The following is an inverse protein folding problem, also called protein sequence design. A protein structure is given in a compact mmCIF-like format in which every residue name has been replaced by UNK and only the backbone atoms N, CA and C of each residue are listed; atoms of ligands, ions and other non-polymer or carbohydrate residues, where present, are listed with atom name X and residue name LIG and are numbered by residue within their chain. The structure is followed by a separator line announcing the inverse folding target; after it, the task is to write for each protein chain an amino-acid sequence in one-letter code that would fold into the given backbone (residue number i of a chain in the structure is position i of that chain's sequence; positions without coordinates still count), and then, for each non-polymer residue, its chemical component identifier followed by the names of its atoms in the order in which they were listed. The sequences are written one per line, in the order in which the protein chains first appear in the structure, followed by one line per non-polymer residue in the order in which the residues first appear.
data_IF_129316715413
#
_entry.id   IF_129316715413
#
_cell.length_a   1.000
_cell.length_b   1.000
_cell.length_c   1.000
_cell.angle_alpha   90.00
_cell.angle_beta   90.00
_cell.angle_gamma   90.00
#
_symmetry.space_group_name_H-M   'P 1'
#
loop_
_entity.id
_entity.type
_entity.pdbx_description
1 polymer ?
#
# COMPACT_ATOMS: atom_id res chain seq x y z
N UNK A 1 -7.08 36.71 5.51
CA UNK A 1 -5.43 36.28 5.34
C UNK A 1 -5.94 35.30 3.72
N UNK A 2 -5.09 35.69 2.43
CA UNK A 2 -4.92 34.55 1.95
C UNK A 2 -3.98 33.88 2.56
N UNK A 3 -4.72 32.59 2.59
CA UNK A 3 -3.60 31.09 2.44
C UNK A 3 -3.11 30.94 0.70
N UNK A 4 -1.72 31.14 1.06
CA UNK A 4 -0.90 30.93 -0.29
C UNK A 4 -1.14 29.29 -0.88
N UNK A 5 -2.09 29.42 -1.80
CA UNK A 5 -2.13 27.82 -2.28
C UNK A 5 -0.67 27.30 -3.11
N UNK A 6 0.15 26.44 -1.88
CA UNK A 6 0.98 25.93 -2.45
C UNK A 6 0.89 24.93 -3.72
N UNK A 7 1.40 25.86 -4.86
CA UNK A 7 1.12 25.05 -6.17
C UNK A 7 1.96 23.21 -6.32
N UNK A 8 1.54 22.39 -5.03
CA UNK A 8 1.68 20.92 -5.31
C UNK A 8 0.70 20.56 -6.73
N UNK A 9 1.86 20.41 -7.58
CA UNK A 9 1.71 18.91 -8.62
C UNK A 9 1.25 17.92 -8.60
N UNK A 10 -0.02 17.74 -8.03
CA UNK A 10 -0.60 16.08 -7.77
C UNK A 10 -0.06 15.48 -8.38
N UNK A 11 0.08 13.86 -7.71
CA UNK A 11 0.85 12.83 -8.74
C UNK A 11 -0.10 12.28 -9.28
N UNK A 12 -0.27 11.72 -10.39
CA UNK A 12 -1.80 10.98 -11.18
C UNK A 12 -0.76 9.81 -11.99
N UNK A 13 -1.79 8.65 -12.06
CA UNK A 13 -0.94 7.51 -12.91
C UNK A 13 -0.46 7.45 -14.22
N UNK A 14 -0.73 8.57 -14.65
CA UNK A 14 0.48 9.21 -15.88
C UNK A 14 1.59 9.30 -14.91
N UNK A 15 1.86 10.48 -13.90
CA UNK A 15 2.98 10.54 -13.77
C UNK A 15 3.99 9.43 -12.88
N UNK A 16 3.07 8.70 -12.55
CA UNK A 16 4.08 7.31 -12.19
C UNK A 16 4.92 6.50 -13.93
N UNK A 17 3.53 6.58 -14.78
CA UNK A 17 3.86 6.01 -15.64
C UNK A 17 5.28 7.44 -16.57
N UNK A 18 5.36 8.25 -16.30
CA UNK A 18 6.34 9.64 -16.82
C UNK A 18 7.63 9.24 -15.97
N UNK A 19 7.59 9.24 -14.50
CA UNK A 19 8.45 8.68 -13.71
C UNK A 19 9.38 7.39 -14.52
N UNK A 20 8.31 6.39 -14.71
CA UNK A 20 9.63 4.92 -14.90
C UNK A 20 9.85 5.28 -16.63
N UNK A 21 9.89 6.13 -17.51
CA UNK A 21 10.20 6.19 -18.43
C UNK A 21 11.54 7.39 -18.25
N UNK A 22 11.29 8.36 -17.43
CA UNK A 22 12.99 9.28 -16.86
C UNK A 22 13.66 8.56 -16.10
N UNK A 23 13.56 7.27 -15.86
CA UNK A 23 14.50 6.50 -14.82
C UNK A 23 14.39 7.17 -13.61
N UNK A 24 13.59 7.55 -13.01
CA UNK A 24 13.41 8.40 -11.58
C UNK A 24 12.39 7.10 -10.80
N UNK A 25 12.64 6.93 -9.61
CA UNK A 25 12.40 5.69 -8.78
C UNK A 25 10.58 6.25 -8.06
N UNK A 26 10.35 5.21 -7.74
CA UNK A 26 8.72 5.63 -6.77
C UNK A 26 9.02 5.21 -5.50
N UNK A 27 8.60 6.26 -4.92
CA UNK A 27 8.46 6.02 -3.80
C UNK A 27 6.96 5.79 -2.89
N UNK A 28 6.62 4.62 -2.34
CA UNK A 28 5.55 4.44 -1.90
C UNK A 28 4.86 3.51 -0.38
N UNK A 29 4.59 4.73 0.43
CA UNK A 29 4.14 3.90 1.58
C UNK A 29 2.55 3.57 2.25
N UNK A 30 2.45 3.11 2.95
CA UNK A 30 1.24 2.68 3.46
C UNK A 30 1.19 3.95 4.50
N UNK A 31 -0.72 4.05 4.31
CA UNK A 31 -1.18 5.11 6.02
C UNK A 31 -2.70 4.46 5.66
N UNK A 32 -3.09 4.76 6.91
CA UNK A 32 -4.40 3.90 7.24
C UNK A 32 -5.30 4.92 8.52
N UNK A 33 -5.19 6.34 8.29
CA UNK A 33 -5.36 7.50 8.99
C UNK A 33 -5.12 9.24 8.57
N UNK A 34 -6.11 9.67 9.07
CA UNK A 34 -5.83 10.96 8.80
C UNK A 34 -3.92 11.53 9.31
N UNK A 35 -3.67 11.61 10.50
CA UNK A 35 -2.19 11.97 10.51
C UNK A 35 -1.18 11.51 10.24
N UNK A 36 -1.09 10.08 10.26
CA UNK A 36 0.01 9.43 9.43
C UNK A 36 -0.30 9.69 8.12
N UNK A 37 -0.99 9.82 7.06
CA UNK A 37 -1.08 10.10 5.59
C UNK A 37 -0.78 11.37 5.56
N UNK A 38 -1.18 12.65 6.55
CA UNK A 38 -0.61 14.38 6.24
C UNK A 38 0.91 14.19 6.60
N UNK A 39 1.62 13.43 7.48
CA UNK A 39 3.22 13.16 7.60
C UNK A 39 3.65 12.57 6.23
N UNK A 40 3.26 11.64 5.73
CA UNK A 40 3.63 10.96 4.73
C UNK A 40 3.60 11.38 3.30
N UNK A 41 2.38 12.39 3.33
CA UNK A 41 2.52 13.23 2.28
C UNK A 41 3.38 14.44 2.52
N UNK A 42 3.41 15.61 3.42
CA UNK A 42 4.45 16.04 3.73
C UNK A 42 6.18 15.42 3.25
N UNK A 43 6.15 14.49 3.49
CA UNK A 43 7.63 13.79 3.15
C UNK A 43 8.02 13.67 1.86
N UNK A 44 7.24 14.27 0.92
CA UNK A 44 6.97 13.76 -0.56
C UNK A 44 7.12 12.36 -1.12
N UNK A 45 6.23 11.67 -0.17
CA UNK A 45 6.52 10.21 -1.06
C UNK A 45 5.34 10.13 -2.05
N UNK A 46 5.54 9.38 -2.95
CA UNK A 46 4.55 9.80 -4.32
C UNK A 46 3.50 8.82 -4.49
N UNK A 47 3.39 8.35 -3.68
CA UNK A 47 2.14 6.94 -3.65
C UNK A 47 1.80 6.85 -2.12
N UNK A 48 0.77 6.76 -1.91
CA UNK A 48 0.20 6.60 -0.34
C UNK A 48 -0.58 5.31 -0.70
N UNK A 49 -0.18 4.19 0.07
CA UNK A 49 -1.53 3.05 -0.11
C UNK A 49 -2.07 2.63 0.96
N UNK A 50 -3.66 2.70 1.39
CA UNK A 50 -4.36 2.02 1.78
C UNK A 50 -4.64 0.57 1.45
N UNK A 51 -3.71 -0.05 2.60
CA UNK A 51 -3.59 -1.76 2.50
C UNK A 51 -4.19 -2.13 3.69
N UNK A 52 -4.85 -3.11 3.13
CA UNK A 52 -5.70 -4.47 3.63
C UNK A 52 -4.56 -4.92 4.99
N UNK A 53 -3.41 -4.77 4.96
CA UNK A 53 -2.33 -4.66 6.20
C UNK A 53 -3.12 -3.67 7.24
N UNK A 54 -3.94 -3.15 6.99
CA UNK A 54 -4.68 -2.47 8.44
C UNK A 54 -5.42 -3.28 9.54
N UNK A 55 -5.45 -4.66 8.59
CA UNK A 55 -6.05 -5.66 9.44
C UNK A 55 -4.88 -6.23 10.19
N UNK A 56 -3.60 -6.67 9.83
CA UNK A 56 -2.94 -6.58 10.85
C UNK A 56 -2.33 -5.51 11.87
N UNK A 57 -2.34 -4.26 11.19
CA UNK A 57 -1.32 -3.01 12.02
C UNK A 57 -2.18 -2.50 12.33
N UNK A 58 -3.20 -2.03 12.05
CA UNK A 58 -4.39 -1.38 13.30
C UNK A 58 -5.42 -2.12 13.75
N UNK A 59 -5.66 -3.12 13.16
CA UNK A 59 -6.90 -3.95 13.83
C UNK A 59 -6.17 -5.65 14.71
N UNK A 60 -5.02 -5.54 14.87
CA UNK A 60 -4.19 -6.61 15.30
C UNK A 60 -4.70 -8.62 14.50
N UNK A 61 -5.17 -8.61 13.97
CA UNK A 61 -5.50 -9.56 13.17
C UNK A 61 -4.70 -10.35 12.77
N UNK A 62 -4.43 -11.24 12.88
CA UNK A 62 -3.18 -12.67 12.27
C UNK A 62 -2.82 -12.41 10.49
N UNK A 63 -3.66 -12.56 9.68
CA UNK A 63 -4.19 -11.97 8.58
C UNK A 63 -5.03 -10.42 7.59
N UNK A 64 -4.52 -10.55 6.83
CA UNK A 64 -5.38 -9.35 6.03
C UNK A 64 -6.96 -9.84 5.74
N UNK A 65 -7.04 -10.93 5.71
CA UNK A 65 -8.75 -11.44 5.44
C UNK A 65 -9.71 -10.66 5.76
N UNK A 66 -9.77 -10.61 7.51
CA UNK A 66 -11.02 -9.90 8.25
C UNK A 66 -11.51 -9.23 7.94
N UNK A 67 -10.60 -7.97 7.27
CA UNK A 67 -10.80 -6.64 7.16
C UNK A 67 -11.83 -6.35 6.08
N UNK A 68 -13.02 -5.59 6.43
CA UNK A 68 -14.18 -5.25 5.87
C UNK A 68 -13.91 -4.17 4.36
N UNK A 69 -15.09 -4.03 3.39
CA UNK A 69 -14.87 -3.41 2.84
C UNK A 69 -15.25 -1.80 3.25
N UNK A 70 -16.05 -2.01 4.23
CA UNK A 70 -16.86 -1.09 4.80
C UNK A 70 -15.39 -0.13 5.88
N UNK A 71 -14.68 -1.01 6.13
CA UNK A 71 -12.94 -0.49 7.24
C UNK A 71 -12.28 0.04 6.41
N UNK A 72 -11.90 -0.52 4.93
CA UNK A 72 -10.98 0.06 4.21
C UNK A 72 -11.72 1.07 3.39
N UNK A 73 -12.76 1.96 3.40
CA UNK A 73 -13.54 3.02 3.44
C UNK A 73 -13.67 3.90 3.96
N UNK A 74 -13.46 3.53 5.37
CA UNK A 74 -13.55 4.33 6.57
C UNK A 74 -11.91 5.01 6.85
N UNK A 75 -10.47 4.11 6.59
CA UNK A 75 -9.48 3.76 6.75
C UNK A 75 -9.20 5.16 4.65
N UNK A 76 -9.72 4.69 3.77
CA UNK A 76 -9.49 5.61 2.82
C UNK A 76 -9.87 7.18 2.93
N UNK A 77 -10.97 7.43 3.94
CA UNK A 77 -11.63 8.53 3.62
C UNK A 77 -10.95 9.44 4.39
N UNK A 78 -9.95 9.03 5.47
CA UNK A 78 -9.38 9.72 6.22
C UNK A 78 -7.88 10.06 5.71
N UNK A 79 -7.11 9.32 5.23
CA UNK A 79 -5.94 9.34 4.15
C UNK A 79 -6.46 10.47 3.00
N UNK A 80 -7.71 10.18 2.17
CA UNK A 80 -7.97 11.10 1.05
C UNK A 80 -7.80 12.32 1.66
N UNK A 81 -8.38 12.87 2.87
CA UNK A 81 -8.77 14.28 3.54
C UNK A 81 -7.23 14.65 3.88
N UNK A 82 -6.71 13.93 4.07
CA UNK A 82 -5.24 14.50 4.03
C UNK A 82 -4.24 15.27 3.79
N UNK A 83 -4.28 14.17 2.26
CA UNK A 83 -3.37 13.64 1.01
C UNK A 83 -3.27 14.99 -0.16
N UNK A 84 -2.69 15.97 -0.23
CA UNK A 84 -2.36 17.12 -1.00
C UNK A 84 -1.81 16.69 -2.56
N UNK A 85 -1.00 16.05 -2.18
CA UNK A 85 0.19 15.64 -3.75
C UNK A 85 0.25 14.51 -3.65
N UNK A 86 0.36 13.49 -3.25
CA UNK A 86 0.43 11.90 -3.02
C UNK A 86 -0.79 11.57 -4.45
N UNK A 87 -0.10 10.34 -5.51
CA UNK A 87 -1.69 9.23 -5.55
C UNK A 87 -1.50 8.37 -4.82
N UNK A 88 -3.32 8.05 -4.02
CA UNK A 88 -4.03 7.51 -2.97
C UNK A 88 -5.00 6.46 -3.65
N UNK A 89 -3.98 4.95 -3.87
CA UNK A 89 -4.40 3.45 -3.70
C UNK A 89 -4.85 2.85 -2.66
N UNK A 90 -6.31 2.20 -3.08
CA UNK A 90 -7.17 1.70 -1.49
C UNK A 90 -7.02 0.33 -2.53
N UNK A 91 -6.61 -0.61 -1.23
CA UNK A 91 -7.12 -2.50 -1.64
C UNK A 91 -8.30 -2.53 -1.57
N UNK A 92 -8.71 -3.27 -2.59
CA UNK A 92 -9.94 -3.81 -2.37
C UNK A 92 -10.06 -5.35 -1.43
N UNK A 93 -10.28 -5.57 -0.36
CA UNK A 93 -10.03 -6.28 0.87
C UNK A 93 -10.70 -7.93 0.12
N UNK A 94 -9.66 -8.66 0.64
CA UNK A 94 -10.16 -10.03 0.70
C UNK A 94 -11.88 -10.65 -0.09
N UNK A 95 -12.70 -11.15 -0.73
CA UNK A 95 -13.71 -11.59 -0.80
C UNK A 95 -14.79 -10.26 -1.86
N UNK A 96 -13.63 -8.92 -1.59
CA UNK A 96 -15.00 -8.35 -2.58
C UNK A 96 -14.80 -8.20 -4.03
N UNK A 97 -13.76 -8.76 -4.90
CA UNK A 97 -13.67 -9.53 -6.16
C UNK A 97 -13.64 -10.40 -6.54
N UNK A 98 -13.00 -11.13 -5.79
CA UNK A 98 -12.78 -12.97 -6.54
C UNK A 98 -13.70 -13.57 -6.81
N UNK A 99 -15.48 -13.01 -6.48
CA UNK A 99 -16.57 -13.94 -6.70
C UNK A 99 -16.89 -13.85 -8.06
N UNK A 100 -16.86 -12.54 -8.29
CA UNK A 100 -18.08 -11.95 -9.50
C UNK A 100 -17.16 -10.75 -9.94
N UNK A 101 -17.12 -10.08 -10.91
CA UNK A 101 -16.77 -9.15 -12.01
C UNK A 101 -17.98 -8.26 -11.56
N UNK A 102 -19.27 -8.53 -11.58
CA UNK A 102 -19.94 -7.35 -11.13
C UNK A 102 -19.68 -6.57 -9.73
N UNK A 103 -19.50 -7.49 -8.32
CA UNK A 103 -19.55 -7.79 -7.32
C UNK A 103 -17.84 -6.99 -6.89
N UNK A 104 -17.10 -7.04 -7.69
CA UNK A 104 -15.54 -6.08 -8.08
C UNK A 104 -15.85 -4.92 -8.76
N UNK A 105 -17.01 -4.51 -9.80
CA UNK A 105 -16.55 -2.92 -10.08
C UNK A 105 -17.98 -2.26 -8.31
N UNK A 106 -18.61 -2.87 -8.32
CA UNK A 106 -19.40 -3.03 -7.35
C UNK A 106 -18.28 -2.32 -5.89
N UNK A 107 -17.83 -3.37 -5.67
CA UNK A 107 -16.50 -2.64 -4.42
C UNK A 107 -16.17 -1.75 -4.63
N UNK A 108 -15.73 -1.48 -6.00
CA UNK A 108 -14.21 -0.74 -6.59
C UNK A 108 -15.18 0.90 -6.53
N UNK A 109 -16.44 0.95 -6.94
CA UNK A 109 -17.70 2.47 -7.20
C UNK A 109 -17.46 2.81 -6.20
N UNK A 110 -17.65 1.79 -4.86
CA UNK A 110 -17.83 1.93 -3.28
C UNK A 110 -16.30 3.10 -2.92
N UNK A 111 -15.11 2.19 -2.74
CA UNK A 111 -14.36 3.02 -3.02
C UNK A 111 -14.16 4.26 -3.55
N UNK A 112 -14.35 4.44 -4.96
CA UNK A 112 -14.25 5.75 -5.44
C UNK A 112 -14.99 6.87 -4.76
N UNK A 113 -16.26 6.38 -4.77
CA UNK A 113 -16.99 7.20 -4.04
C UNK A 113 -17.56 7.82 -2.99
N UNK A 114 -17.18 6.63 -1.64
CA UNK A 114 -17.36 6.77 -0.42
C UNK A 114 -15.94 7.62 -0.01
N UNK A 115 -15.09 7.29 -0.36
CA UNK A 115 -13.57 7.39 0.35
C UNK A 115 -13.11 8.55 -0.60
N UNK A 116 -13.58 8.48 -1.79
CA UNK A 116 -12.47 9.81 -2.44
C UNK A 116 -10.94 9.11 -3.17
N UNK A 117 -10.89 7.84 -3.09
CA UNK A 117 -9.35 7.41 -3.01
C UNK A 117 -9.64 7.53 -5.46
N UNK A 118 -8.21 7.07 -5.67
CA UNK A 118 -7.30 7.76 -6.81
C UNK A 118 -7.36 6.57 -7.81
N UNK A 119 -7.31 5.56 -7.03
CA UNK A 119 -7.06 3.98 -7.47
C UNK A 119 -7.48 3.18 -6.55
N UNK A 120 -7.62 1.64 -7.35
CA UNK A 120 -7.91 0.16 -6.51
C UNK A 120 -6.64 -0.54 -6.62
N UNK A 121 -6.54 -1.30 -5.27
CA UNK A 121 -5.10 -2.38 -5.76
C UNK A 121 -5.68 -3.74 -5.52
N UNK A 122 -5.70 -4.64 -6.42
CA UNK A 122 -6.02 -5.62 -6.42
C UNK A 122 -4.94 -7.42 -6.48
N UNK A 123 -5.35 -7.89 -5.82
CA UNK A 123 -4.20 -9.20 -5.58
C UNK A 123 -4.56 -10.33 -6.53
N UNK A 124 -3.42 -10.99 -7.06
CA UNK A 124 -3.92 -12.15 -8.64
C UNK A 124 -3.52 -11.90 -9.96
N UNK A 125 -3.64 -12.73 -10.65
CA UNK A 125 -3.14 -12.37 -12.39
C UNK A 125 -4.19 -12.93 -13.07
N UNK A 126 -4.21 -14.25 -13.73
CA UNK A 126 -5.18 -14.63 -14.36
C UNK A 126 -6.56 -14.68 -14.20
N UNK A 127 -6.85 -15.29 -13.12
CA UNK A 127 -7.40 -15.91 -12.20
C UNK A 127 -8.79 -15.32 -11.85
N UNK A 128 -8.31 -13.51 -11.88
CA UNK A 128 -8.61 -12.21 -11.55
C UNK A 128 -9.49 -11.48 -12.73
N UNK A 129 -8.16 -11.86 -14.15
CA UNK A 129 -8.59 -10.83 -15.52
C UNK A 129 -10.23 -9.88 -15.55
N UNK A 130 -10.84 -10.89 -15.65
CA UNK A 130 -12.31 -10.22 -15.84
C UNK A 130 -13.05 -9.20 -14.81
N UNK A 131 -12.48 -9.36 -13.23
CA UNK A 131 -12.44 -8.88 -12.43
C UNK A 131 -11.92 -7.20 -13.04
N UNK A 132 -10.73 -7.26 -12.88
CA UNK A 132 -9.97 -6.13 -12.88
C UNK A 132 -10.46 -5.27 -14.23
N UNK A 133 -10.43 -6.19 -15.68
CA UNK A 133 -11.16 -5.73 -16.48
C UNK A 133 -12.49 -4.70 -16.39
N UNK A 134 -13.29 -5.45 -15.89
CA UNK A 134 -14.67 -5.08 -15.49
C UNK A 134 -14.46 -3.56 -14.98
N UNK A 135 -13.63 -3.72 -13.69
CA UNK A 135 -13.39 -2.20 -13.40
C UNK A 135 -12.48 -1.01 -13.70
N UNK A 136 -11.60 -1.75 -14.35
CA UNK A 136 -11.07 -0.75 -16.15
C UNK A 136 -11.71 -0.33 -16.74
N UNK A 137 -13.07 -1.27 -17.21
CA UNK A 137 -13.88 -1.05 -18.58
C UNK A 137 -15.10 0.16 -17.61
N UNK A 138 -14.95 0.38 -16.29
CA UNK A 138 -15.87 1.60 -15.76
C UNK A 138 -15.34 2.95 -15.86
N UNK A 139 -13.55 3.09 -16.19
CA UNK A 139 -12.81 3.94 -15.93
C UNK A 139 -12.14 4.48 -14.35
N UNK A 140 -11.99 3.44 -13.73
CA UNK A 140 -11.19 2.87 -12.55
C UNK A 140 -9.73 2.77 -12.58
N UNK A 141 -8.66 3.58 -12.17
CA UNK A 141 -7.68 2.88 -12.52
C UNK A 141 -7.30 1.72 -11.62
N UNK A 142 -6.39 0.95 -12.15
CA UNK A 142 -5.93 -0.76 -11.01
C UNK A 142 -4.65 -0.71 -11.38
N UNK A 143 -4.19 -0.59 -10.18
CA UNK A 143 -2.63 -1.15 -9.63
C UNK A 143 -2.77 -3.18 -9.50
N UNK A 144 -1.88 -3.85 -10.19
CA UNK A 144 -2.09 -5.17 -10.01
C UNK A 144 -1.14 -5.60 -9.19
N UNK A 145 -1.36 -6.85 -8.25
CA UNK A 145 -0.89 -7.23 -7.07
C UNK A 145 -0.04 -8.97 -7.66
N UNK A 146 1.17 -9.21 -7.81
CA UNK A 146 1.68 -10.34 -8.20
C UNK A 146 2.80 -10.98 -7.13
N UNK A 147 3.17 -12.28 -7.03
CA UNK A 147 3.94 -12.83 -6.29
C UNK A 147 3.61 -13.31 -4.93
N UNK A 148 4.13 -13.08 -3.62
CA UNK A 148 3.50 -13.52 -2.79
C UNK A 148 2.10 -12.71 -2.37
N UNK A 149 1.30 -12.99 -2.18
CA UNK A 149 -0.52 -12.19 -2.29
C UNK A 149 -1.32 -12.05 -1.02
N UNK A 150 -0.60 -11.84 0.00
CA UNK A 150 -1.16 -12.28 0.91
C UNK A 150 -2.93 -12.29 1.68
N UNK A 151 -3.76 -12.06 1.05
CA UNK A 151 -5.05 -12.76 0.65
C UNK A 151 -5.30 -14.37 -0.06
N UNK A 152 -4.36 -14.25 -0.27
CA UNK A 152 -4.00 -15.84 -0.53
C UNK A 152 -3.49 -17.10 0.25
N UNK A 153 -2.87 -16.47 1.28
CA UNK A 153 -1.95 -17.00 2.75
C UNK A 153 -2.61 -18.63 2.65
N UNK A 154 -3.47 -19.14 3.07
CA UNK A 154 -4.23 -20.23 3.35
C UNK A 154 -3.64 -20.83 1.95
N UNK A 155 -4.14 -20.27 0.88
CA UNK A 155 -3.50 -21.42 -0.59
C UNK A 155 -2.05 -21.69 -0.18
N UNK A 156 -1.32 -20.58 0.43
CA UNK A 156 0.17 -20.69 0.10
C UNK A 156 0.78 -21.32 1.26
N UNK A 157 0.09 -21.46 2.33
CA UNK A 157 0.17 -21.99 3.56
C UNK A 157 1.42 -21.17 4.57
N UNK A 158 2.10 -20.19 4.09
CA UNK A 158 3.37 -19.53 4.55
C UNK A 158 3.65 -18.71 3.86
N UNK A 159 4.32 -17.35 4.29
CA UNK A 159 4.65 -16.18 3.57
C UNK A 159 6.40 -16.36 2.86
N UNK A 160 6.56 -17.88 2.44
CA UNK A 160 8.20 -17.69 1.56
C UNK A 160 8.34 -17.01 0.65
N UNK A 161 8.96 -16.71 0.25
CA UNK A 161 9.49 -16.07 -0.97
C UNK A 161 8.68 -17.21 -1.97
N UNK A 162 8.25 -16.35 -2.96
CA UNK A 162 7.06 -17.19 -4.20
C UNK A 162 7.80 -17.00 -5.83
N UNK A 163 7.33 -17.94 -6.99
CA UNK A 163 8.02 -18.16 -7.92
C UNK A 163 9.33 -18.66 -8.06
N UNK A 164 10.16 -19.30 -7.42
CA UNK A 164 11.32 -19.75 -6.94
C UNK A 164 11.27 -21.07 -8.59
N UNK A 165 10.78 -21.37 -8.84
CA UNK A 165 10.12 -22.45 -9.51
C UNK A 165 10.21 -22.06 -10.97
N UNK A 166 10.29 -22.56 -12.15
CA UNK A 166 10.59 -21.73 -13.17
C UNK A 166 9.11 -21.62 -13.89
N UNK A 167 8.16 -22.73 -13.44
CA UNK A 167 6.70 -23.14 -14.23
C UNK A 167 5.95 -21.55 -13.66
N UNK A 168 5.95 -21.42 -11.93
CA UNK A 168 5.36 -20.36 -11.39
C UNK A 168 6.09 -19.02 -11.46
N UNK A 169 7.49 -19.18 -11.90
CA UNK A 169 8.01 -17.95 -12.55
C UNK A 169 7.53 -17.33 -14.22
N UNK A 170 7.45 -18.18 -14.58
CA UNK A 170 6.88 -18.12 -15.99
C UNK A 170 5.25 -17.45 -16.16
N UNK A 171 4.60 -18.29 -15.43
CA UNK A 171 3.48 -17.88 -15.13
C UNK A 171 3.07 -16.44 -14.21
N UNK A 172 4.19 -15.91 -13.24
CA UNK A 172 4.27 -14.40 -13.11
C UNK A 172 4.74 -13.57 -14.35
N UNK A 173 5.15 -14.28 -14.97
CA UNK A 173 5.60 -13.07 -15.84
C UNK A 173 5.01 -12.59 -17.05
N UNK A 174 3.89 -13.95 -17.59
CA UNK A 174 2.69 -14.07 -18.30
C UNK A 174 1.45 -13.12 -17.43
N UNK A 175 1.27 -13.34 -16.62
CA UNK A 175 0.38 -12.44 -15.51
C UNK A 175 0.38 -11.17 -15.79
N UNK A 176 2.24 -10.95 -14.92
CA UNK A 176 2.18 -9.32 -15.57
C UNK A 176 1.97 -8.23 -16.96
N UNK A 177 2.27 -9.52 -18.21
CA UNK A 177 2.35 -9.01 -19.09
C UNK A 177 0.83 -8.94 -19.43
N UNK A 178 0.05 -9.84 -18.70
CA UNK A 178 -1.25 -9.72 -19.01
C UNK A 178 -2.21 -8.28 -18.38
N UNK A 179 -1.67 -8.45 -17.39
CA UNK A 179 -2.15 -7.26 -16.78
C UNK A 179 -1.79 -5.70 -17.14
N UNK A 180 -0.57 -5.73 -18.14
CA UNK A 180 -0.63 -4.27 -18.45
C UNK A 180 -1.49 -4.24 -19.68
N UNK A 181 -1.74 -5.67 -20.89
CA UNK A 181 -2.09 -5.48 -21.71
C UNK A 181 -3.73 -5.25 -21.42
N UNK A 182 -4.13 -5.72 -20.20
CA UNK A 182 -5.75 -5.14 -19.82
C UNK A 182 -5.95 -3.68 -19.34
N UNK A 183 -5.05 -2.88 -19.31
CA UNK A 183 -4.75 -1.91 -18.99
C UNK A 183 -4.27 -1.39 -17.45
N UNK A 184 -3.91 -2.29 -16.70
CA UNK A 184 -3.66 -2.10 -15.19
C UNK A 184 -2.06 -0.69 -15.74
N UNK A 185 -2.21 0.51 -14.77
CA UNK A 185 -1.46 1.93 -14.60
C UNK A 185 0.08 0.97 -14.11
N UNK A 186 -0.13 -0.05 -13.13
CA UNK A 186 1.31 -0.20 -12.20
C UNK A 186 0.87 -1.43 -11.65
N UNK A 187 1.68 -2.43 -11.23
CA UNK A 187 2.46 -3.58 -10.51
C UNK A 187 3.09 -3.54 -9.38
N UNK A 188 2.39 -3.75 -8.14
CA UNK A 188 3.10 -4.56 -7.23
C UNK A 188 3.77 -6.30 -7.56
N UNK A 189 4.99 -5.86 -7.00
CA UNK A 189 5.59 -7.78 -7.05
C UNK A 189 6.20 -7.68 -5.59
N UNK A 190 5.80 -8.79 -4.61
CA UNK A 190 6.00 -8.73 -3.11
C UNK A 190 6.73 -10.03 -3.24
N UNK A 191 8.10 -10.39 -2.45
CA UNK A 191 8.40 -11.33 -1.90
C UNK A 191 8.73 -12.59 -3.18
N UNK A 192 9.28 -12.05 -4.03
CA UNK A 192 10.16 -13.04 -5.38
C UNK A 192 11.26 -12.95 -5.66
N UNK A 193 12.21 -13.56 -6.02
CA UNK A 193 13.41 -13.41 -6.27
C UNK A 193 13.88 -11.45 -7.17
N UNK A 194 14.48 -11.18 -7.21
CA UNK A 194 15.11 -10.15 -7.08
C UNK A 194 15.60 -10.15 -8.95
N UNK A 195 16.06 -11.03 -9.16
CA UNK A 195 16.69 -11.41 -10.67
C UNK A 195 15.29 -11.46 -11.27
N UNK A 196 14.47 -12.26 -11.24
CA UNK A 196 12.80 -12.27 -11.49
C UNK A 196 12.10 -10.98 -11.89
N UNK A 197 11.95 -10.64 -10.43
CA UNK A 197 11.42 -8.67 -10.27
C UNK A 197 12.24 -8.25 -11.47
N UNK A 198 13.30 -7.72 -11.60
CA UNK A 198 14.24 -7.47 -12.63
C UNK A 198 13.57 -7.64 -13.93
N UNK A 199 13.63 -8.82 -14.65
CA UNK A 199 13.23 -9.40 -15.50
C UNK A 199 11.82 -9.23 -15.86
N UNK A 200 11.29 -8.96 -14.86
CA UNK A 200 9.40 -8.14 -15.53
C UNK A 200 9.08 -6.89 -15.47
N UNK A 201 10.08 -6.17 -14.50
CA UNK A 201 10.09 -4.86 -14.65
C UNK A 201 10.50 -4.26 -15.93
N UNK A 202 11.70 -5.31 -17.01
CA UNK A 202 12.03 -4.19 -17.85
C UNK A 202 11.40 -5.14 -19.22
N UNK A 203 10.50 -6.14 -18.66
CA UNK A 203 9.74 -6.92 -20.01
C UNK A 203 7.88 -6.29 -20.15
N UNK A 204 7.73 -5.16 -19.33
CA UNK A 204 6.81 -4.37 -19.38
C UNK A 204 6.95 -2.62 -19.16
N UNK A 205 5.98 -2.12 -19.53
CA UNK A 205 5.99 -0.58 -19.49
C UNK A 205 5.40 0.38 -18.78
N UNK A 206 4.34 -0.62 -18.12
CA UNK A 206 3.89 0.00 -16.47
C UNK A 206 4.59 -0.05 -15.16
N UNK A 207 4.82 0.85 -14.18
CA UNK A 207 5.42 1.03 -13.03
C UNK A 207 5.10 -0.57 -12.31
N UNK A 208 6.50 -1.01 -11.73
CA UNK A 208 6.58 -2.09 -11.21
C UNK A 208 7.71 -1.43 -9.88
N UNK A 209 6.25 -1.80 -9.07
CA UNK A 209 7.05 -1.74 -7.71
C UNK A 209 6.84 -2.51 -6.51
N UNK A 210 8.18 -3.32 -5.92
CA UNK A 210 9.03 -3.82 -5.58
C UNK A 210 8.71 -3.87 -3.87
N UNK A 211 8.26 -5.08 -3.07
CA UNK A 211 8.26 -5.23 -1.51
C UNK A 211 9.12 -6.62 -1.37
N UNK A 212 10.32 -6.85 -1.03
CA UNK A 212 10.92 -8.10 -0.88
C UNK A 212 11.30 -8.72 -2.35
N UNK A 213 11.63 -8.11 -3.01
CA UNK A 213 11.42 -8.48 -4.86
C UNK A 213 13.01 -7.52 -5.38
N UNK A 214 13.82 -6.91 -4.18
CA UNK A 214 15.10 -6.37 -4.99
C UNK A 214 14.97 -4.83 -4.98
N UNK A 215 15.98 -4.45 -5.67
CA UNK A 215 15.82 -3.20 -6.20
C UNK A 215 15.98 -2.88 -7.79
N UNK A 216 15.83 -3.88 -8.39
CA UNK A 216 16.03 -4.07 -9.55
C UNK A 216 14.71 -3.13 -10.42
N UNK A 217 13.45 -2.82 -9.80
CA UNK A 217 12.31 -2.49 -10.21
C UNK A 217 12.05 -1.04 -10.01
N UNK A 218 10.62 -0.58 -10.61
CA UNK A 218 10.83 0.94 -10.73
C UNK A 218 10.59 1.72 -9.20
N UNK A 219 10.24 1.33 -7.94
CA UNK A 219 9.66 2.12 -7.12
C UNK A 219 9.92 0.57 -6.03
N UNK A 220 9.71 1.04 -4.33
CA UNK A 220 9.56 0.62 -3.51
C UNK A 220 7.75 0.84 -2.53
N UNK A 221 7.59 -0.39 -1.95
CA UNK A 221 6.77 -0.33 -1.00
C UNK A 221 7.17 -0.66 0.45
N UNK A 222 6.67 -0.28 1.51
CA UNK A 222 7.13 -0.58 3.02
C UNK A 222 5.44 -0.52 3.77
N UNK A 223 5.22 -1.05 4.71
CA UNK A 223 4.54 -1.33 5.66
C UNK A 223 4.98 0.05 6.66
N UNK A 224 4.27 1.16 6.88
CA UNK A 224 4.87 2.40 7.52
C UNK A 224 5.21 2.17 8.68
N UNK A 225 4.02 1.68 10.06
CA UNK A 225 4.39 0.50 10.97
C UNK A 225 5.51 -0.16 11.18
N UNK A 226 5.80 -1.03 10.23
CA UNK A 226 7.39 -1.60 10.00
C UNK A 226 8.23 -0.56 10.17
N UNK A 227 8.31 0.01 8.56
CA UNK A 227 9.70 1.18 8.34
C UNK A 227 10.18 1.41 9.38
N UNK A 228 9.13 2.28 10.13
CA UNK A 228 9.08 2.83 11.76
C UNK A 228 9.22 2.37 12.69
N UNK A 229 9.63 1.17 12.60
CA UNK A 229 9.66 0.08 13.94
C UNK A 229 8.68 0.15 14.90
N UNK A 230 7.19 0.49 14.71
CA UNK A 230 6.48 0.74 15.44
C UNK A 230 6.06 -0.75 15.81
N UNK A 231 5.98 -1.52 15.34
CA UNK A 231 5.60 -3.49 15.05
C UNK A 231 7.40 -3.66 15.50
N UNK A 232 7.85 -4.15 16.73
CA UNK A 232 9.20 -4.43 17.34
C UNK A 232 9.47 -6.30 16.87
N UNK A 233 8.54 -6.74 16.69
CA UNK A 233 8.27 -8.09 16.60
C UNK A 233 8.37 -8.66 15.18
N UNK A 234 7.97 -7.71 14.17
CA UNK A 234 8.15 -8.19 12.73
C UNK A 234 9.52 -7.71 12.39
N UNK A 235 10.75 -8.36 11.45
CA UNK A 235 12.19 -8.00 11.17
C UNK A 235 12.09 -9.08 10.23
N UNK A 236 11.45 -9.31 9.19
CA UNK A 236 11.72 -9.88 7.38
C UNK A 236 13.06 -9.14 7.23
N UNK A 237 14.07 -10.18 6.19
CA UNK A 237 15.51 -9.90 5.69
C UNK A 237 15.45 -8.19 5.06
N UNK A 238 13.83 -8.54 4.10
CA UNK A 238 14.01 -7.18 3.07
C UNK A 238 13.08 -6.10 3.67
N UNK A 239 13.01 -5.57 5.15
CA UNK A 239 12.51 -4.44 5.86
C UNK A 239 13.70 -3.88 6.49
N UNK A 240 14.17 -2.80 5.81
CA UNK A 240 15.08 -1.37 6.82
C UNK A 240 14.22 -0.79 7.33
N UNK A 241 14.48 -1.19 8.85
CA UNK A 241 13.57 -0.08 9.83
C UNK A 241 14.44 1.42 9.98
N UNK A 242 13.68 3.04 9.48
CA UNK A 242 14.42 3.84 9.75
C UNK A 242 13.87 5.02 10.74
N UNK A 243 13.73 4.05 11.55
CA UNK A 243 13.16 4.79 13.29
C UNK A 243 12.96 3.51 14.17
N UNK A 244 13.41 3.73 15.61
CA UNK A 244 12.38 2.56 16.40
C UNK A 244 11.46 3.50 17.56
N UNK A 245 9.90 3.82 16.68
CA UNK A 245 9.08 4.45 17.47
C UNK A 245 8.49 3.67 18.58
N UNK A 246 8.90 2.13 18.23
CA UNK A 246 8.12 1.72 19.64
C UNK A 246 8.31 1.71 21.03
N UNK A 247 10.14 1.90 21.39
CA UNK A 247 11.18 2.37 22.21
C UNK A 247 10.61 3.76 23.03
N UNK A 248 10.68 4.78 21.60
CA UNK A 248 10.90 6.06 21.91
C UNK A 248 9.36 6.30 22.36
N UNK A 249 8.38 5.89 21.60
CA UNK A 249 6.76 6.04 22.26
C UNK A 249 6.58 5.42 23.59
N UNK A 250 7.13 4.28 24.10
CA UNK A 250 6.76 3.85 25.23
C UNK A 250 7.36 4.34 26.35
N UNK A 251 9.25 4.91 25.93
CA UNK A 251 9.52 5.77 26.83
C UNK A 251 8.83 6.93 27.11
N UNK A 252 8.09 8.16 26.48
CA UNK A 252 7.73 8.83 26.00
C UNK A 252 6.63 8.99 27.34
N UNK A 253 5.58 7.66 27.04
CA UNK A 253 4.43 7.34 27.69
C UNK A 253 5.13 7.43 28.94
N UNK A 254 5.96 6.49 29.35
CA UNK A 254 6.33 6.10 29.89
C UNK A 254 6.31 7.59 31.05
N UNK A 255 7.29 8.42 30.94
CA UNK A 255 7.59 9.74 31.28
C UNK A 255 6.24 10.64 31.49
N UNK A 256 5.35 10.30 30.55
CA UNK A 256 3.91 11.01 31.14
C UNK A 256 3.34 10.33 32.31
N UNK A 257 3.19 9.00 32.62
CA UNK A 257 2.93 8.35 33.61
C UNK A 257 3.68 8.66 34.93
N UNK A 258 4.75 8.80 34.69
CA UNK A 258 5.74 9.29 35.81
C UNK A 258 5.37 10.80 36.52
N UNK A 259 4.86 11.84 35.44
CA UNK A 259 4.88 12.94 35.87
C UNK A 259 3.55 13.26 36.65
N UNK A 260 2.53 12.73 36.10
CA UNK A 260 0.93 12.71 36.19
C UNK A 260 1.27 11.72 37.60
N UNK A 261 1.75 10.85 37.79
CA UNK A 261 1.84 9.97 39.66
C UNK A 261 2.60 11.10 40.42
N UNK A 262 3.59 11.96 39.98
CA UNK A 262 4.45 12.53 40.69
C UNK A 262 3.75 14.36 41.04
N UNK A 263 2.39 14.31 40.65
CA UNK A 263 2.15 15.55 40.27
C UNK A 263 2.52 16.61 39.84
N UNK A 264 3.45 16.51 38.66
CA UNK A 264 3.94 17.23 37.90
C UNK A 264 3.59 17.56 36.92
N UNK A 265 2.72 16.80 36.02
CA UNK A 265 1.92 17.10 35.20
C UNK A 265 0.07 17.29 35.76
N UNK A 266 -0.54 18.08 35.53
CA UNK A 266 -0.09 19.90 34.66
C UNK A 266 0.33 20.38 35.76
N UNK A 267 1.82 21.26 35.74
CA UNK A 267 1.94 22.21 36.36
C UNK A 267 1.38 23.35 35.97
N UNK A 268 2.22 24.37 37.36
CA UNK A 268 1.41 25.91 37.26
C UNK A 268 1.18 26.63 36.07
N UNK A 269 1.72 26.05 34.81
CA UNK A 269 2.07 26.94 33.55
C UNK A 269 0.94 26.50 32.57
N UNK A 270 0.42 25.02 33.07
CA UNK A 270 -0.25 24.44 32.34
C UNK A 270 -1.98 23.76 32.76
N UNK A 271 -2.20 24.70 33.79
CA UNK A 271 -3.29 24.59 34.22
C UNK A 271 -4.36 26.23 34.13
N UNK A 272 -5.64 26.02 34.37
CA UNK A 272 -6.46 27.26 34.16
C UNK A 272 -7.23 27.68 34.76
#
# INVERSE_FOLDING_TARGET
MSVAKKDYKRITTKSLIDMKVNGEKISMLTAYDYTMAKIVDSANVDVILVGDSASNVMAGHETTLPITLDQMIYHASGVVRAVERALVVVDLPFGSYQSDPKEALRSAIRIMKESGGHAVKLEGGSEIKDSIKRILNAGIPVMGHLGLTPQSIYKFGTYTVRAKEDEEADKLIEDAKMLERIGCFSLVLEKIPASLAKKVAESISIPVIGIGAGNGVDGQVLVIHDMLGMNNEFNPRFLRRYLDLYDQMTKAIGQYVADVKAVDFPNENEQY
#
